data_IF_786952144505
#
_entry.id   IF_786952144505
#
_cell.length_a   1.000
_cell.length_b   1.000
_cell.length_c   1.000
_cell.angle_alpha   90.00
_cell.angle_beta   90.00
_cell.angle_gamma   90.00
#
_symmetry.space_group_name_H-M   'P 1'
#
loop_
_entity.id
_entity.type
_entity.pdbx_description
1 polymer ?
#
# COMPACT_ATOMS: atom_id res chain seq x y z
N UNK A 1 -8.04 -27.32 -36.58
CA UNK A 1 -7.53 -26.70 -37.43
C UNK A 1 -8.22 -25.52 -37.69
N UNK A 2 -7.11 -24.09 -38.33
CA UNK A 2 -5.98 -23.97 -37.76
C UNK A 2 -5.63 -22.34 -37.66
N UNK A 3 -4.34 -21.83 -37.31
CA UNK A 3 -4.11 -21.07 -36.65
C UNK A 3 -3.99 -19.70 -37.66
N UNK A 4 -3.96 -18.40 -38.17
CA UNK A 4 -3.15 -17.17 -38.29
C UNK A 4 -3.79 -15.51 -38.12
N UNK A 5 -2.51 -14.78 -38.15
CA UNK A 5 -2.70 -14.12 -38.55
C UNK A 5 -3.70 -12.71 -37.95
N UNK A 6 -3.58 -11.88 -36.31
CA UNK A 6 -3.02 -10.47 -36.61
C UNK A 6 -2.15 -10.04 -35.58
N UNK A 7 -0.64 -9.73 -36.16
CA UNK A 7 -0.03 -8.95 -35.25
C UNK A 7 0.82 -7.89 -36.17
N UNK A 8 0.51 -6.59 -35.32
CA UNK A 8 1.17 -5.48 -35.87
C UNK A 8 2.51 -5.11 -34.81
N UNK A 9 3.12 -5.38 -35.76
CA UNK A 9 4.80 -4.67 -34.92
C UNK A 9 5.18 -3.37 -35.55
N UNK A 10 4.86 -2.70 -34.74
CA UNK A 10 6.09 -2.08 -34.68
C UNK A 10 6.06 -0.33 -33.34
N UNK A 11 6.89 -0.59 -32.75
CA UNK A 11 7.59 0.52 -32.15
C UNK A 11 9.08 0.50 -31.55
N UNK A 12 9.78 0.26 -32.91
CA UNK A 12 11.26 0.18 -32.45
C UNK A 12 11.73 1.80 -32.73
N UNK A 13 12.38 3.10 -31.09
CA UNK A 13 12.85 3.96 -31.73
C UNK A 13 12.75 4.83 -30.41
N UNK A 14 14.17 4.39 -29.48
CA UNK A 14 14.80 5.42 -28.74
C UNK A 14 14.12 5.81 -27.51
N UNK A 15 14.09 5.15 -26.40
CA UNK A 15 14.96 5.52 -24.74
C UNK A 15 15.09 4.25 -23.91
N UNK A 16 16.58 3.44 -24.29
CA UNK A 16 16.79 2.31 -24.24
C UNK A 16 17.28 2.45 -22.51
N UNK A 17 17.05 1.57 -21.67
CA UNK A 17 17.78 1.59 -20.38
C UNK A 17 17.37 0.87 -19.03
N UNK A 18 16.17 2.33 -18.40
CA UNK A 18 16.30 1.86 -17.01
C UNK A 18 14.32 1.06 -16.94
N UNK A 19 13.29 1.77 -17.78
CA UNK A 19 12.22 0.95 -17.92
C UNK A 19 11.81 -0.37 -18.24
N UNK A 20 12.91 -0.68 -19.47
CA UNK A 20 12.09 -2.07 -19.72
C UNK A 20 13.00 -3.47 -18.59
N UNK A 21 13.89 -3.09 -17.94
CA UNK A 21 14.29 -3.57 -16.53
C UNK A 21 13.26 -3.67 -15.48
N UNK A 22 13.08 -2.38 -15.27
CA UNK A 22 11.40 -2.49 -13.91
C UNK A 22 10.46 -2.86 -14.49
N UNK A 23 9.85 -3.17 -15.78
CA UNK A 23 9.07 -4.01 -16.28
C UNK A 23 9.56 -5.39 -16.37
N UNK A 24 10.36 -6.10 -16.62
CA UNK A 24 10.89 -7.06 -17.05
C UNK A 24 10.57 -7.56 -15.28
N UNK A 25 11.51 -6.91 -14.81
CA UNK A 25 11.68 -7.36 -13.10
C UNK A 25 9.97 -7.94 -12.18
N UNK A 26 8.85 -6.70 -12.98
CA UNK A 26 7.55 -7.03 -12.53
C UNK A 26 6.77 -8.24 -12.62
N UNK A 27 7.07 -8.48 -14.20
CA UNK A 27 6.68 -9.35 -14.87
C UNK A 27 7.13 -11.07 -14.02
N UNK A 28 8.46 -10.80 -13.48
CA UNK A 28 9.16 -12.32 -13.08
C UNK A 28 8.74 -11.82 -11.44
N UNK A 29 8.56 -11.50 -11.07
CA UNK A 29 7.73 -11.19 -9.23
C UNK A 29 6.53 -12.00 -9.36
N UNK A 30 5.74 -11.49 -10.30
CA UNK A 30 4.36 -12.52 -10.18
C UNK A 30 4.27 -13.52 -10.93
N UNK A 31 4.82 -14.17 -11.56
CA UNK A 31 5.48 -15.61 -11.58
C UNK A 31 5.77 -16.39 -10.33
N UNK A 32 6.81 -15.73 -9.67
CA UNK A 32 6.76 -16.28 -8.13
C UNK A 32 6.05 -16.37 -6.89
N UNK A 33 5.45 -17.32 -6.26
CA UNK A 33 4.62 -16.85 -5.35
C UNK A 33 5.33 -15.94 -3.89
N UNK A 34 5.93 -14.73 -4.35
CA UNK A 34 6.38 -13.67 -3.57
C UNK A 34 5.15 -12.93 -3.55
N UNK A 35 4.43 -12.42 -2.89
CA UNK A 35 3.60 -11.28 -2.48
C UNK A 35 4.30 -9.84 -2.60
N UNK A 36 3.85 -9.31 -3.48
CA UNK A 36 4.98 -8.14 -4.16
C UNK A 36 4.29 -6.75 -2.93
N UNK A 37 5.53 -6.29 -2.64
CA UNK A 37 5.35 -5.49 -1.54
C UNK A 37 4.88 -4.06 -2.31
N UNK A 38 3.58 -3.81 -1.50
CA UNK A 38 2.89 -3.01 -1.67
C UNK A 38 3.73 -1.45 -1.76
N UNK A 39 4.51 -1.44 -0.74
CA UNK A 39 4.96 -0.11 -0.72
C UNK A 39 5.19 0.06 -2.71
N UNK A 40 6.65 -0.61 -2.53
CA UNK A 40 7.27 -0.76 -4.02
C UNK A 40 6.16 -0.89 -5.56
N UNK A 41 4.97 -1.59 -5.28
CA UNK A 41 4.07 -1.59 -6.54
C UNK A 41 3.70 -0.34 -6.19
N UNK A 42 3.54 0.75 -5.42
CA UNK A 42 2.82 1.75 -5.07
C UNK A 42 3.19 2.75 -6.01
N UNK A 43 4.94 2.95 -5.28
CA UNK A 43 5.57 3.64 -5.75
C UNK A 43 6.17 3.60 -7.12
N UNK A 44 6.32 2.74 -7.49
CA UNK A 44 6.63 2.67 -9.39
C UNK A 44 5.60 2.93 -9.85
N UNK A 45 4.45 2.54 -9.69
CA UNK A 45 2.93 2.79 -10.57
C UNK A 45 2.94 4.66 -10.05
N UNK A 46 3.55 5.69 -9.20
CA UNK A 46 3.38 6.67 -9.24
C UNK A 46 4.89 7.86 -10.12
N UNK A 47 5.60 6.66 -10.46
CA UNK A 47 6.38 7.37 -10.74
C UNK A 47 7.64 7.69 -9.68
N UNK A 48 7.48 7.50 -8.50
CA UNK A 48 8.82 7.76 -6.97
C UNK A 48 9.63 7.22 -7.08
N UNK A 49 10.33 7.65 -6.04
CA UNK A 49 12.23 7.35 -5.61
C UNK A 49 11.01 6.34 -4.65
N UNK A 50 12.58 5.02 -4.39
CA UNK A 50 12.48 4.09 -3.31
C UNK A 50 12.29 4.46 -2.10
N UNK A 51 11.31 4.61 -1.31
CA UNK A 51 11.52 4.87 0.48
C UNK A 51 12.98 4.57 1.19
N UNK A 52 13.30 5.24 2.01
CA UNK A 52 14.59 5.05 2.63
C UNK A 52 13.63 4.59 4.11
N UNK A 53 14.36 3.36 4.69
CA UNK A 53 13.75 2.59 5.90
C UNK A 53 14.32 3.60 7.00
N UNK A 54 13.52 4.37 7.80
CA UNK A 54 14.02 5.13 9.10
C UNK A 54 15.06 4.59 9.88
N UNK A 55 16.65 5.22 9.62
CA UNK A 55 17.29 4.68 10.43
C UNK A 55 17.89 6.44 11.49
N UNK A 56 17.76 6.14 12.45
CA UNK A 56 18.51 7.52 13.58
C UNK A 56 19.64 7.40 12.56
N UNK A 57 20.33 6.82 11.98
CA UNK A 57 21.88 7.27 11.38
C UNK A 57 22.43 7.07 10.14
N UNK A 58 21.37 8.21 9.28
CA UNK A 58 21.63 8.42 8.09
C UNK A 58 22.60 9.45 7.46
N UNK A 59 23.70 9.40 7.36
CA UNK A 59 24.80 10.42 6.65
C UNK A 59 24.19 11.61 5.76
N UNK A 60 24.73 12.71 5.99
CA UNK A 60 23.97 14.00 4.86
C UNK A 60 24.10 13.99 3.55
N UNK A 61 22.59 13.52 2.91
CA UNK A 61 22.38 14.13 1.81
C UNK A 61 22.58 15.27 1.83
N UNK A 62 23.15 15.75 0.53
CA UNK A 62 23.62 17.53 0.44
C UNK A 62 21.97 17.96 -0.05
N UNK A 63 21.72 17.18 -0.72
CA UNK A 63 20.10 18.38 -1.14
C UNK A 63 18.98 18.25 -0.77
N UNK A 64 18.59 19.17 0.13
CA UNK A 64 17.55 19.36 0.99
C UNK A 64 16.40 19.30 0.39
N UNK A 65 16.60 19.20 -0.56
CA UNK A 65 15.02 19.87 -1.63
C UNK A 65 14.64 18.52 -1.72
N UNK A 66 15.10 17.68 -2.35
CA UNK A 66 15.49 16.11 -3.12
C UNK A 66 15.02 15.31 -1.81
N UNK A 67 15.49 15.40 -0.82
CA UNK A 67 15.55 14.86 0.82
C UNK A 67 13.84 15.27 1.39
N UNK A 68 13.36 16.71 1.40
CA UNK A 68 11.98 17.14 1.53
C UNK A 68 11.00 16.30 1.07
N UNK A 69 11.79 16.63 -0.32
CA UNK A 69 10.57 15.51 -1.48
C UNK A 69 10.23 14.18 -0.71
N UNK A 70 11.32 13.03 -1.27
CA UNK A 70 11.09 11.53 -0.62
C UNK A 70 10.68 11.76 1.17
N UNK A 71 10.69 12.85 1.83
CA UNK A 71 9.91 12.73 3.42
C UNK A 71 8.46 12.67 3.12
N UNK A 72 8.03 13.81 1.93
CA UNK A 72 7.10 14.06 2.05
C UNK A 72 5.95 12.50 1.66
N UNK A 73 6.54 12.01 0.47
CA UNK A 73 6.42 11.00 -0.75
C UNK A 73 6.19 9.81 0.19
N UNK A 74 7.21 9.49 1.41
CA UNK A 74 7.02 8.56 1.89
C UNK A 74 5.81 8.80 2.93
N UNK A 75 5.51 10.03 3.57
CA UNK A 75 4.64 10.12 4.46
C UNK A 75 3.36 10.01 3.78
N UNK A 76 2.93 10.72 2.48
CA UNK A 76 2.01 10.40 1.68
C UNK A 76 1.51 9.25 1.69
N UNK A 77 2.39 8.47 1.35
CA UNK A 77 2.22 7.01 0.57
C UNK A 77 1.73 5.91 1.73
N UNK A 78 2.54 6.01 2.72
CA UNK A 78 2.73 4.75 4.15
C UNK A 78 1.23 5.34 4.88
N UNK A 79 0.94 6.98 4.77
CA UNK A 79 -0.12 7.21 5.62
C UNK A 79 -1.63 6.28 4.71
N UNK A 80 -1.38 6.45 3.57
CA UNK A 80 -2.90 6.13 2.79
C UNK A 80 -2.70 4.52 2.94
N UNK A 81 -1.79 3.75 2.98
CA UNK A 81 -1.43 2.57 2.87
C UNK A 81 -1.83 1.88 4.21
N UNK A 82 -1.50 2.77 5.54
CA UNK A 82 -2.20 2.18 6.82
C UNK A 82 -3.34 2.45 6.99
N UNK A 83 -4.25 3.29 6.44
CA UNK A 83 -5.37 3.63 6.09
C UNK A 83 -6.13 2.26 5.49
N UNK A 84 -5.60 2.24 4.51
CA UNK A 84 -6.09 1.15 3.56
C UNK A 84 -6.33 -0.49 4.31
N UNK A 85 -4.84 -0.63 5.01
CA UNK A 85 -4.69 -1.87 5.60
C UNK A 85 -5.79 -1.64 6.79
N UNK A 86 -5.92 -0.73 7.91
CA UNK A 86 -6.84 -0.43 8.55
C UNK A 86 -8.24 -0.61 8.08
N UNK A 87 -8.72 -0.49 7.33
CA UNK A 87 -10.11 -0.44 6.33
C UNK A 87 -10.42 -1.70 6.06
N UNK A 88 -9.39 -2.31 4.89
CA UNK A 88 -9.54 -3.92 4.54
C UNK A 88 -9.64 -4.72 5.70
N UNK A 89 -8.61 -4.33 6.31
CA UNK A 89 -8.66 -5.67 7.84
C UNK A 89 -10.12 -5.84 8.25
N UNK A 90 -10.92 -5.11 8.13
CA UNK A 90 -12.47 -5.20 8.57
C UNK A 90 -13.49 -5.90 7.74
N UNK A 91 -14.33 -6.45 7.81
CA UNK A 91 -15.44 -7.42 6.96
C UNK A 91 -16.03 -6.37 5.65
N UNK A 92 -16.35 -5.31 6.52
CA UNK A 92 -17.49 -4.27 5.33
C UNK A 92 -16.19 -3.83 4.39
N UNK A 93 -14.83 -3.58 5.22
CA UNK A 93 -13.88 -2.89 4.41
C UNK A 93 -13.27 -3.98 2.67
N UNK A 94 -12.92 -5.13 3.58
CA UNK A 94 -12.35 -5.99 2.59
C UNK A 94 -13.77 -6.47 1.60
N UNK A 95 -15.05 -7.02 1.92
CA UNK A 95 -16.29 -6.88 1.25
C UNK A 95 -16.25 -5.62 0.15
N UNK A 96 -16.12 -4.20 0.27
CA UNK A 96 -15.81 -2.97 -0.41
C UNK A 96 -14.66 -2.95 -1.11
N UNK A 97 -13.94 -3.43 -1.08
CA UNK A 97 -12.54 -3.19 -1.56
C UNK A 97 -12.66 -4.26 -2.88
N UNK A 98 -13.39 -5.34 -2.34
CA UNK A 98 -13.53 -6.66 -3.57
C UNK A 98 -14.68 -6.56 -4.75
N UNK A 99 -16.01 -5.57 -3.96
CA UNK A 99 -17.01 -5.69 -5.21
C UNK A 99 -16.88 -4.05 -5.89
N UNK A 100 -16.56 -2.92 -4.97
CA UNK A 100 -16.68 -1.44 -6.07
C UNK A 100 -15.63 -1.24 -6.89
N UNK A 101 -16.05 -0.53 -8.11
CA UNK A 101 -14.92 0.45 -8.92
C UNK A 101 -14.49 1.15 -7.84
N UNK A 102 -13.06 1.47 -8.20
CA UNK A 102 -12.37 2.96 -7.25
C UNK A 102 -13.18 3.97 -6.82
N UNK A 103 -14.07 4.29 -5.46
CA UNK A 103 -14.86 5.37 -6.30
C UNK A 103 -13.97 6.95 -6.28
N UNK A 104 -14.59 7.83 -6.62
CA UNK A 104 -14.07 9.40 -6.75
C UNK A 104 -13.95 9.37 -4.55
N UNK A 105 -14.20 9.21 -3.88
CA UNK A 105 -14.43 9.39 -2.32
C UNK A 105 -13.54 8.33 -1.55
N UNK A 106 -12.37 7.27 -2.39
CA UNK A 106 -12.03 6.57 -0.97
C UNK A 106 -11.03 6.67 -0.10
N UNK A 107 -10.52 8.13 0.34
CA UNK A 107 -10.45 8.74 1.43
C UNK A 107 -11.27 8.48 2.46
N UNK A 108 -12.94 9.32 2.40
CA UNK A 108 -13.70 9.03 2.80
C UNK A 108 -14.21 7.58 3.28
N UNK A 109 -14.20 6.88 2.34
CA UNK A 109 -14.24 5.87 2.61
C UNK A 109 -13.06 4.92 3.58
N UNK A 110 -11.94 5.36 3.46
CA UNK A 110 -10.75 4.77 4.30
C UNK A 110 -10.54 4.79 5.96
N UNK A 111 -10.98 6.49 6.15
CA UNK A 111 -10.26 7.59 6.59
C UNK A 111 -11.63 7.89 7.70
N UNK A 112 -12.97 7.70 7.07
CA UNK A 112 -14.44 8.04 7.48
C UNK A 112 -14.22 9.67 8.37
N UNK A 113 -14.53 9.48 9.40
CA UNK A 113 -14.75 10.73 10.00
C UNK A 113 -13.14 11.48 10.06
N UNK A 114 -12.49 10.92 10.35
CA UNK A 114 -10.90 10.63 10.42
C UNK A 114 -10.41 11.71 9.51
N UNK A 115 -10.85 11.38 8.51
CA UNK A 115 -10.25 12.32 6.78
C UNK A 115 -9.78 14.01 6.92
N UNK A 116 -10.62 14.80 7.79
CA UNK A 116 -9.90 16.30 7.55
C UNK A 116 -8.63 16.00 8.33
N UNK A 117 -8.57 14.95 9.96
CA UNK A 117 -7.58 15.07 10.89
C UNK A 117 -6.41 14.81 10.01
N UNK A 118 -6.37 13.63 8.98
CA UNK A 118 -5.38 13.31 8.50
C UNK A 118 -4.87 14.02 7.48
N UNK A 119 -5.52 14.97 6.75
CA UNK A 119 -4.81 15.92 5.68
C UNK A 119 -4.31 16.90 6.29
N UNK A 120 -5.13 17.57 7.46
CA UNK A 120 -4.48 18.48 8.05
C UNK A 120 -3.30 18.59 8.81
N UNK A 121 -2.90 16.98 9.38
CA UNK A 121 -1.79 16.67 10.01
C UNK A 121 -0.78 16.01 8.59
N UNK A 122 -0.85 15.59 7.45
CA UNK A 122 0.01 15.53 6.56
C UNK A 122 0.38 16.61 5.88
N UNK A 123 -0.73 17.66 5.84
CA UNK A 123 -0.26 19.02 5.07
C UNK A 123 0.49 19.93 5.88
N UNK A 124 0.49 19.82 7.15
CA UNK A 124 1.22 20.47 8.13
C UNK A 124 3.24 19.93 8.66
N UNK A 125 2.65 18.44 8.39
CA UNK A 125 4.18 17.44 8.15
C UNK A 125 5.11 18.04 7.13
N UNK A 126 4.25 18.11 5.88
CA UNK A 126 5.01 18.61 4.58
C UNK A 126 4.94 19.44 4.45
N UNK A 127 4.42 20.54 4.82
CA UNK A 127 4.50 22.02 4.43
C UNK A 127 3.85 22.41 3.06
N UNK A 128 2.88 21.96 3.11
CA UNK A 128 1.95 21.88 1.63
C UNK A 128 0.32 21.86 2.05
N UNK A 129 -0.42 22.56 0.92
CA UNK A 129 -1.91 23.07 1.40
C UNK A 129 -2.36 21.78 2.08
N UNK A 130 -3.57 22.05 2.20
CA UNK A 130 -4.66 21.07 2.46
C UNK A 130 -4.86 20.40 1.50
N UNK A 131 -5.53 21.17 0.09
CA UNK A 131 -6.32 20.87 -0.99
C UNK A 131 -5.01 20.19 -1.42
N UNK A 132 -4.11 20.49 -1.94
CA UNK A 132 -2.98 19.43 -2.31
C UNK A 132 -2.39 18.14 -1.85
N UNK A 133 -2.49 18.33 -0.47
CA UNK A 133 -2.19 17.28 0.22
C UNK A 133 -3.75 16.33 -0.01
N UNK A 134 -4.77 16.99 -0.13
CA UNK A 134 -6.24 15.79 -0.46
C UNK A 134 -6.08 15.12 -1.69
N UNK A 135 -6.12 16.20 -2.58
CA UNK A 135 -5.81 15.67 -4.28
C UNK A 135 -4.58 15.02 -4.27
N UNK A 136 -3.43 14.58 -3.71
CA UNK A 136 -2.36 13.53 -3.88
C UNK A 136 -2.51 12.55 -3.03
N UNK A 137 -3.17 12.45 -1.84
CA UNK A 137 -4.00 11.29 -1.29
C UNK A 137 -4.84 10.77 -1.92
N UNK A 138 -5.53 11.30 -2.76
CA UNK A 138 -6.75 10.63 -3.01
C UNK A 138 -6.15 9.93 -4.38
N UNK A 139 -5.45 10.72 -4.94
CA UNK A 139 -4.12 9.84 -6.50
C UNK A 139 -3.69 8.84 -5.38
N UNK A 140 -3.45 9.10 -4.59
CA UNK A 140 -2.37 7.98 -4.11
C UNK A 140 -3.30 6.14 -3.90
N UNK A 141 -4.54 6.89 -3.30
CA UNK A 141 -5.63 5.88 -2.52
C UNK A 141 -6.09 5.01 -3.70
N UNK A 142 -6.52 5.83 -5.00
CA UNK A 142 -6.89 5.14 -6.29
C UNK A 142 -5.78 3.73 -6.66
N UNK A 143 -4.13 4.33 -6.70
CA UNK A 143 -3.51 3.65 -7.02
C UNK A 143 -2.98 2.54 -6.33
N UNK A 144 -3.13 2.89 -5.14
CA UNK A 144 -2.83 1.66 -3.92
C UNK A 144 -4.13 0.84 -4.33
N UNK A 145 -5.35 1.28 -3.96
CA UNK A 145 -6.75 -0.07 -4.14
C UNK A 145 -6.55 -0.57 -5.22
N UNK A 146 -6.05 0.30 -6.70
CA UNK A 146 -5.48 -0.80 -7.92
C UNK A 146 -4.68 -1.72 -7.89
N UNK A 147 -3.88 -1.86 -7.22
CA UNK A 147 -2.77 -2.43 -6.48
C UNK A 147 -2.95 -3.19 -6.34
N UNK A 148 -3.72 -3.06 -5.08
CA UNK A 148 -3.98 -3.90 -4.51
C UNK A 148 -5.42 -5.12 -4.71
N UNK A 149 -5.57 -4.75 -5.99
CA UNK A 149 -6.69 -5.90 -6.68
C UNK A 149 -5.70 -6.68 -7.71
N UNK A 150 -4.94 -5.82 -8.40
CA UNK A 150 -4.49 -7.31 -9.36
C UNK A 150 -3.14 -7.83 -8.50
N UNK A 151 -3.10 -7.67 -7.16
CA UNK A 151 -2.15 -9.05 -6.32
C UNK A 151 -3.34 -9.61 -5.74
N UNK A 152 -3.94 -9.29 -4.93
CA UNK A 152 -5.03 -10.13 -4.20
C UNK A 152 -6.14 -10.42 -5.38
N UNK A 153 -7.08 -10.27 -5.80
CA UNK A 153 -7.73 -10.13 -6.83
C UNK A 153 -9.25 -9.47 -6.39
N UNK A 154 -10.21 -10.03 -6.84
CA UNK A 154 -11.62 -9.60 -5.72
C UNK A 154 -12.34 -10.04 -4.65
N UNK A 155 -11.17 -10.80 -4.41
CA UNK A 155 -11.75 -12.27 -3.24
C UNK A 155 -11.54 -11.72 -1.85
N UNK A 156 -12.48 -10.68 -1.11
CA UNK A 156 -12.31 -10.35 0.30
C UNK A 156 -11.19 -10.96 1.26
N UNK A 157 -11.32 -12.24 1.26
CA UNK A 157 -10.62 -13.35 1.97
C UNK A 157 -9.23 -13.03 2.32
N UNK A 158 -8.54 -13.23 0.51
CA UNK A 158 -7.57 -12.65 0.05
C UNK A 158 -7.65 -11.22 -0.16
N UNK A 159 -7.99 -10.14 -0.08
CA UNK A 159 -7.29 -8.89 -0.09
C UNK A 159 -7.29 -8.59 1.42
N UNK A 160 -8.07 -9.22 2.44
CA UNK A 160 -7.25 -9.23 4.10
C UNK A 160 -6.23 -9.66 4.08
N UNK A 161 -6.16 -10.93 3.62
CA UNK A 161 -5.20 -11.81 3.76
C UNK A 161 -3.64 -10.90 3.53
N UNK A 162 -4.01 -10.71 2.13
CA UNK A 162 -2.70 -9.36 1.67
C UNK A 162 -2.57 -8.47 2.35
N UNK A 163 -3.11 -7.62 2.57
CA UNK A 163 -3.20 -6.99 3.39
C UNK A 163 -2.81 -6.41 5.41
N UNK A 164 -2.69 -7.73 5.69
CA UNK A 164 -2.39 -8.40 6.32
C UNK A 164 -0.72 -8.93 6.43
N UNK A 165 -0.40 -9.18 4.86
CA UNK A 165 0.80 -9.38 5.31
C UNK A 165 1.83 -8.62 4.90
N UNK A 166 1.13 -7.48 4.37
CA UNK A 166 2.00 -5.74 4.24
C UNK A 166 1.73 -4.96 5.49
N UNK A 167 0.82 -5.76 6.37
CA UNK A 167 1.20 -4.56 7.65
C UNK A 167 2.47 -4.00 7.89
N UNK A 168 3.43 -5.04 8.35
CA UNK A 168 5.18 -4.71 8.37
C UNK A 168 5.50 -3.89 7.88
N UNK A 169 5.13 -4.29 6.36
CA UNK A 169 6.44 -3.56 4.99
C UNK A 169 5.48 -1.57 5.36
N UNK A 170 4.20 -1.77 6.08
CA UNK A 170 3.27 -0.05 5.11
C UNK A 170 3.97 0.37 6.69
N UNK A 171 4.43 -0.24 8.70
CA UNK A 171 4.63 1.00 9.64
C UNK A 171 5.67 0.89 9.84
N UNK A 172 6.87 0.24 8.92
CA UNK A 172 8.19 0.43 9.25
C UNK A 172 8.45 1.79 8.70
N UNK A 173 7.98 1.75 7.27
CA UNK A 173 8.31 3.56 6.43
C UNK A 173 7.53 4.69 7.49
N UNK A 174 6.95 4.28 8.19
CA UNK A 174 5.15 5.33 8.11
C UNK A 174 6.15 6.11 9.53
N UNK A 175 6.20 7.81 9.14
CA UNK A 175 6.82 8.27 10.07
C UNK A 175 6.58 8.68 11.56
N UNK A 176 7.13 8.59 12.88
CA UNK A 176 6.88 8.38 13.84
C UNK A 176 6.21 9.67 14.58
N UNK A 177 6.80 11.08 14.26
CA UNK A 177 6.33 12.32 14.18
C UNK A 177 4.72 12.58 13.63
N UNK A 178 4.63 11.74 12.92
CA UNK A 178 2.96 11.94 12.27
C UNK A 178 1.80 11.31 13.05
N UNK A 179 2.39 10.76 14.24
CA UNK A 179 1.34 9.87 15.19
C UNK A 179 -0.35 9.16 14.45
N UNK A 180 -0.25 8.75 13.29
CA UNK A 180 -0.79 8.46 12.40
C UNK A 180 -2.14 7.75 13.37
N UNK A 181 -1.90 6.54 13.85
CA UNK A 181 -2.51 5.76 14.83
C UNK A 181 -3.54 6.55 15.90
N UNK A 182 -2.65 7.89 16.77
CA UNK A 182 -3.54 9.06 17.42
C UNK A 182 -4.25 9.59 16.25
N UNK A 183 -4.44 9.78 15.36
CA UNK A 183 -4.61 10.49 14.14
C UNK A 183 -6.55 9.56 13.92
N UNK A 184 -5.85 8.64 13.64
CA UNK A 184 -7.67 7.60 13.49
C UNK A 184 -7.85 6.61 14.72
N UNK A 185 -7.20 6.97 15.83
CA UNK A 185 -7.90 6.12 17.12
C UNK A 185 -7.11 4.99 16.84
N UNK A 186 -6.07 4.43 16.43
CA UNK A 186 -6.00 3.07 16.55
C UNK A 186 -4.39 2.70 16.60
N UNK A 187 -4.32 2.90 17.95
CA UNK A 187 -2.91 3.32 18.68
C UNK A 187 -1.93 1.91 18.21
N UNK A 188 -2.42 1.14 17.47
CA UNK A 188 -1.54 -0.33 17.45
C UNK A 188 -1.03 -0.17 16.11
N UNK A 189 -1.38 1.09 15.52
CA UNK A 189 -0.46 1.34 14.10
C UNK A 189 0.74 2.28 14.71
N UNK A 190 1.03 2.92 15.76
CA UNK A 190 2.04 3.93 16.16
C UNK A 190 2.97 3.35 17.20
N UNK A 191 2.26 1.97 17.74
CA UNK A 191 2.81 0.85 18.30
C UNK A 191 4.63 0.25 18.16
N UNK A 192 5.39 0.72 18.61
CA UNK A 192 6.54 0.73 18.27
C UNK A 192 7.19 -0.53 18.42
N UNK A 193 6.27 -1.60 19.39
CA UNK A 193 6.39 -3.25 19.34
C UNK A 193 6.79 -3.42 18.53
N UNK A 194 5.92 -3.42 17.34
CA UNK A 194 5.68 -4.14 16.10
C UNK A 194 6.81 -3.53 15.08
N UNK A 195 7.85 -2.81 15.45
CA UNK A 195 8.74 -2.02 14.95
C UNK A 195 10.12 -2.81 15.42
N UNK A 196 10.02 -3.47 15.93
CA UNK A 196 11.23 -4.27 16.60
C UNK A 196 11.34 -5.47 17.10
N UNK A 197 9.67 -6.62 16.60
CA UNK A 197 9.53 -8.09 16.71
C UNK A 197 9.66 -8.72 15.43
N UNK A 198 10.04 -9.81 15.47
CA UNK A 198 9.97 -10.74 14.13
C UNK A 198 8.80 -11.73 13.74
N UNK A 199 8.86 -12.67 12.96
CA UNK A 199 7.01 -12.96 12.60
C UNK A 199 5.98 -12.90 13.28
N UNK A 200 5.25 -12.34 13.07
CA UNK A 200 3.52 -11.96 13.70
C UNK A 200 2.89 -13.44 14.17
N UNK A 201 3.72 -13.88 15.38
CA UNK A 201 2.73 -15.18 16.08
C UNK A 201 0.91 -14.84 15.94
N UNK A 202 0.53 -13.77 15.91
CA UNK A 202 -1.21 -13.39 16.05
C UNK A 202 -1.72 -14.03 14.14
N UNK A 203 -1.14 -14.29 12.98
CA UNK A 203 -1.36 -14.38 11.82
C UNK A 203 -1.72 -15.68 12.20
N UNK A 204 -1.00 -16.69 12.61
CA UNK A 204 -0.89 -17.96 12.55
C UNK A 204 -2.75 -18.54 13.54
N UNK A 205 -2.63 -17.94 14.38
CA UNK A 205 -4.02 -18.13 14.95
C UNK A 205 -5.23 -17.59 14.66
N UNK A 206 -5.27 -16.32 13.76
CA UNK A 206 -6.63 -16.42 12.71
C UNK A 206 -6.50 -17.25 11.22
N UNK A 207 -5.31 -17.76 10.64
CA UNK A 207 -5.58 -18.40 9.90
C UNK A 207 -5.60 -19.78 10.00
N UNK A 208 -5.43 -20.53 11.23
CA UNK A 208 -5.80 -21.81 12.10
C UNK A 208 -7.56 -21.83 12.19
N UNK A 209 -8.09 -20.65 12.99
CA UNK A 209 -9.22 -20.42 13.31
C UNK A 209 -10.16 -20.56 11.63
N UNK A 210 -9.89 -19.53 10.43
CA UNK A 210 -10.45 -19.65 9.33
C UNK A 210 -10.15 -21.09 8.62
N UNK A 211 -9.06 -21.81 8.59
CA UNK A 211 -9.18 -22.74 8.01
C UNK A 211 -10.07 -23.79 8.79
N UNK A 212 -9.87 -23.74 9.98
CA UNK A 212 -10.29 -25.02 11.11
C UNK A 212 -11.92 -24.98 10.94
N UNK A 213 -12.63 -23.90 10.78
CA UNK A 213 -13.75 -23.53 10.43
C UNK A 213 -14.44 -23.79 9.21
N UNK A 214 -13.46 -24.01 7.93
CA UNK A 214 -13.64 -24.42 6.71
C UNK A 214 -13.84 -26.32 6.83
N UNK A 215 -13.10 -26.72 7.94
CA UNK A 215 -12.65 -28.25 7.64
C UNK A 215 -14.66 -28.75 8.17
N UNK A 216 -14.62 -28.22 9.41
CA UNK A 216 -15.84 -28.80 10.08
C UNK A 216 -16.86 -28.73 9.32
N UNK A 217 -17.41 -27.62 8.84
CA UNK A 217 -18.41 -27.72 7.38
C UNK A 217 -18.52 -28.85 6.23
N UNK A 218 -17.23 -29.17 6.29
CA UNK A 218 -17.45 -30.94 4.86
C UNK A 218 -17.84 -32.19 6.28
N UNK A 219 -17.92 -31.66 7.49
CA UNK A 219 -18.28 -33.28 8.16
C UNK A 219 -19.20 -33.28 8.65
N UNK A 220 -20.77 -32.67 8.09
CA UNK A 220 -21.91 -32.76 8.60
C UNK A 220 -22.67 -32.91 7.42
#
# INVERSE_FOLDING_TARGET
MNLSHFIPQNITGMINGEVGIKNALFILSSKTGYMSNIIIAVTNKLGMDTFSKISPNIEKETDHANKRKKEMEQALVTSVLAGLYKFGSTDKGALYLSNQPASENLLIDIFGEYKENIISALASYCHIHPADTDELMNKISQVAVHTLKEEAGSDAVKIRSYLAGQRHHILVYLPPDLQVGRLIKDDTIDDNTNKMEGPVSGLMHFFENLFAEKDTQKAT
#
